data_IF_827534756526
#
_entry.id   IF_827534756526
#
_cell.length_a   1.000
_cell.length_b   1.000
_cell.length_c   1.000
_cell.angle_alpha   90.00
_cell.angle_beta   90.00
_cell.angle_gamma   90.00
#
_symmetry.space_group_name_H-M   'P 1'
#
loop_
_entity.id
_entity.type
_entity.pdbx_description
1 polymer ?
#
# COMPACT_ATOMS: atom_id res chain seq x y z
N UNK A 1 3.70 -22.29 -4.01
CA UNK A 1 3.47 -21.23 -4.41
C UNK A 1 4.55 -20.80 -3.64
N UNK A 2 4.19 -20.68 -2.10
CA UNK A 2 5.45 -20.04 -1.53
C UNK A 2 6.56 -19.58 -2.42
N UNK A 3 7.30 -20.49 -2.29
CA UNK A 3 8.88 -20.36 -3.29
C UNK A 3 9.01 -19.33 -4.57
N UNK A 4 7.91 -19.41 -5.38
CA UNK A 4 7.92 -18.75 -6.79
C UNK A 4 7.84 -17.29 -6.26
N UNK A 5 6.99 -16.65 -5.52
CA UNK A 5 6.83 -15.09 -5.34
C UNK A 5 8.60 -14.73 -4.69
N UNK A 6 9.07 -15.73 -4.04
CA UNK A 6 10.07 -15.39 -3.39
C UNK A 6 11.11 -14.87 -4.22
N UNK A 7 11.08 -16.24 -5.22
CA UNK A 7 12.03 -16.43 -6.30
C UNK A 7 11.98 -15.19 -7.59
N UNK A 8 10.77 -14.78 -7.32
CA UNK A 8 9.98 -13.91 -8.10
C UNK A 8 10.44 -12.09 -7.88
N UNK A 9 10.47 -12.04 -6.13
CA UNK A 9 11.10 -11.17 -5.42
C UNK A 9 12.41 -11.09 -5.42
N UNK A 10 13.23 -11.92 -5.87
CA UNK A 10 14.56 -12.21 -5.80
C UNK A 10 15.10 -11.92 -7.03
N UNK A 11 14.77 -11.71 -8.51
CA UNK A 11 14.58 -11.65 -9.84
C UNK A 11 14.66 -9.98 -10.01
N UNK A 12 13.55 -9.78 -9.60
CA UNK A 12 12.84 -8.38 -9.85
C UNK A 12 13.77 -7.43 -8.97
N UNK A 13 14.13 -7.70 -7.77
CA UNK A 13 15.35 -6.90 -6.56
C UNK A 13 16.42 -6.83 -7.08
N UNK A 14 17.01 -8.12 -7.33
CA UNK A 14 18.51 -7.76 -8.17
C UNK A 14 18.54 -6.93 -9.34
N UNK A 15 17.42 -7.16 -10.30
CA UNK A 15 17.48 -6.05 -11.56
C UNK A 15 17.07 -4.96 -11.16
N UNK A 16 16.60 -4.31 -10.41
CA UNK A 16 16.24 -3.11 -10.19
C UNK A 16 17.19 -2.41 -8.58
N UNK A 17 18.06 -3.45 -8.00
CA UNK A 17 19.35 -2.82 -7.31
C UNK A 17 20.76 -2.50 -8.55
N UNK A 18 20.41 -3.18 -9.95
CA UNK A 18 21.28 -2.77 -10.44
C UNK A 18 21.06 -2.06 -11.57
N UNK A 19 19.99 -1.65 -11.52
CA UNK A 19 19.60 -0.21 -12.52
C UNK A 19 19.31 1.11 -11.52
N UNK A 20 19.05 0.60 -10.63
CA UNK A 20 18.73 1.95 -9.77
C UNK A 20 19.78 2.46 -9.21
N UNK A 21 19.96 4.19 -8.42
CA UNK A 21 20.75 4.50 -7.96
C UNK A 21 21.29 3.96 -6.63
N UNK A 22 22.33 4.34 -6.24
CA UNK A 22 22.50 3.70 -4.47
C UNK A 22 21.77 4.48 -3.55
N UNK A 23 21.05 5.40 -4.03
CA UNK A 23 20.02 6.22 -3.44
C UNK A 23 18.49 5.56 -3.23
N UNK A 24 18.69 5.21 -3.71
CA UNK A 24 17.32 4.36 -4.40
C UNK A 24 17.16 3.37 -3.65
N UNK A 25 18.27 2.64 -3.69
CA UNK A 25 18.16 0.86 -3.20
C UNK A 25 16.72 0.89 -2.24
N UNK A 26 16.74 1.31 -1.53
CA UNK A 26 15.63 0.93 -0.29
C UNK A 26 14.08 1.77 -0.89
N UNK A 27 13.97 2.13 -1.42
CA UNK A 27 12.89 2.68 -2.58
C UNK A 27 12.90 1.43 -3.40
N UNK A 28 13.53 0.70 -4.01
CA UNK A 28 13.84 -0.40 -5.39
C UNK A 28 13.00 -1.73 -5.03
N UNK A 29 13.18 -2.06 -3.10
CA UNK A 29 12.87 -3.12 -2.72
C UNK A 29 11.35 -3.09 -2.67
N UNK A 30 10.18 -1.65 -2.46
CA UNK A 30 8.86 -1.20 -2.80
C UNK A 30 8.27 -1.35 -3.80
N UNK A 31 9.43 -0.63 -4.65
CA UNK A 31 8.94 -0.56 -6.25
C UNK A 31 9.11 -1.95 -7.08
N UNK A 32 9.91 -3.57 -6.57
CA UNK A 32 9.88 -4.55 -6.50
C UNK A 32 8.26 -5.39 -6.21
N UNK A 33 7.77 -4.84 -4.84
CA UNK A 33 6.71 -5.60 -4.12
C UNK A 33 5.39 -4.87 -4.58
N UNK A 34 5.66 -3.61 -5.54
CA UNK A 34 4.86 -3.16 -6.19
C UNK A 34 4.54 -4.16 -7.83
N UNK A 35 5.92 -4.45 -7.93
CA UNK A 35 5.59 -5.13 -9.83
C UNK A 35 5.47 -6.48 -8.91
N UNK A 36 5.20 -7.05 -7.94
CA UNK A 36 4.82 -8.89 -8.01
C UNK A 36 4.03 -8.77 -8.51
N UNK A 37 3.72 -10.16 -9.41
CA UNK A 37 2.67 -10.53 -9.70
C UNK A 37 2.14 -10.07 -11.32
N UNK A 38 2.85 -8.89 -11.14
CA UNK A 38 2.78 -8.59 -12.80
C UNK A 38 3.21 -9.34 -13.96
N UNK A 39 2.38 -8.99 -15.03
CA UNK A 39 2.42 -10.08 -16.28
C UNK A 39 3.60 -9.83 -17.03
N UNK A 40 3.85 -8.78 -16.96
CA UNK A 40 5.63 -8.33 -17.81
C UNK A 40 6.61 -9.35 -16.85
N UNK A 41 7.82 -9.02 -18.12
CA UNK A 41 8.84 -9.82 -17.68
C UNK A 41 9.82 -9.02 -17.38
N UNK A 42 10.39 -9.05 -15.97
CA UNK A 42 11.15 -8.11 -14.79
C UNK A 42 11.90 -7.03 -15.84
N UNK A 43 12.72 -7.13 -16.64
CA UNK A 43 13.39 -5.81 -17.28
C UNK A 43 12.34 -5.23 -18.25
N UNK A 44 10.94 -5.65 -18.82
CA UNK A 44 10.60 -4.41 -18.97
C UNK A 44 9.41 -3.89 -17.91
N UNK A 45 8.92 -4.41 -17.00
CA UNK A 45 9.29 -4.03 -15.36
C UNK A 45 9.84 -2.56 -15.09
N UNK A 46 11.28 -2.98 -15.40
CA UNK A 46 11.83 -1.89 -14.91
C UNK A 46 12.44 -0.71 -15.80
N UNK A 47 12.43 -1.04 -17.03
CA UNK A 47 11.92 -0.18 -17.87
C UNK A 47 11.41 0.84 -18.12
N UNK A 48 10.02 0.31 -17.69
CA UNK A 48 8.57 1.25 -17.50
C UNK A 48 8.24 2.25 -15.97
N UNK A 49 9.03 1.28 -15.10
CA UNK A 49 9.41 1.69 -13.60
C UNK A 49 9.61 3.36 -13.67
N UNK A 50 11.21 3.14 -14.95
CA UNK A 50 12.40 4.10 -14.83
C UNK A 50 11.97 5.59 -15.89
N UNK A 51 10.77 5.01 -16.59
CA UNK A 51 10.15 5.83 -17.78
C UNK A 51 9.11 6.76 -17.15
N UNK A 52 7.90 5.77 -16.08
CA UNK A 52 7.13 6.54 -15.30
C UNK A 52 7.89 7.37 -14.44
N UNK A 53 8.98 6.78 -13.62
CA UNK A 53 9.75 7.64 -12.89
C UNK A 53 10.30 9.10 -13.35
N UNK A 54 10.66 8.97 -14.40
CA UNK A 54 11.44 10.33 -14.91
C UNK A 54 10.26 11.27 -15.50
N UNK A 55 8.72 10.67 -15.82
CA UNK A 55 7.82 10.87 -16.53
C UNK A 55 7.17 12.49 -15.30
N UNK A 56 6.94 11.27 -14.63
CA UNK A 56 6.94 12.08 -12.83
C UNK A 56 7.46 13.41 -12.39
N UNK A 57 9.15 12.67 -12.48
CA UNK A 57 10.15 13.93 -11.92
C UNK A 57 10.34 15.37 -13.53
N UNK A 58 9.93 14.66 -14.63
CA UNK A 58 9.51 16.11 -15.51
C UNK A 58 8.23 17.41 -14.94
N UNK A 59 7.20 16.28 -14.42
CA UNK A 59 6.47 17.71 -13.79
C UNK A 59 6.74 18.38 -12.12
N UNK A 60 8.01 17.88 -12.35
CA UNK A 60 8.25 18.87 -10.52
C UNK A 60 7.93 20.32 -10.32
N UNK A 61 7.93 20.83 -11.67
CA UNK A 61 7.37 22.43 -11.14
C UNK A 61 6.10 22.98 -10.85
N UNK A 62 5.00 21.60 -11.17
CA UNK A 62 4.04 21.87 -10.29
C UNK A 62 3.11 21.20 -8.95
N UNK A 63 4.30 20.39 -8.83
CA UNK A 63 4.11 19.73 -7.39
C UNK A 63 5.33 19.28 -6.32
N UNK A 64 4.77 18.90 -5.51
CA UNK A 64 5.70 18.47 -4.39
C UNK A 64 6.18 17.29 -4.20
N UNK A 65 4.79 16.45 -4.59
CA UNK A 65 4.43 15.31 -4.17
C UNK A 65 4.35 14.32 -5.31
N UNK A 66 4.78 12.78 -5.71
CA UNK A 66 5.12 11.88 -4.72
C UNK A 66 6.77 12.33 -4.12
N UNK A 67 7.11 12.65 -3.04
CA UNK A 67 8.49 13.11 -2.59
C UNK A 67 9.93 12.10 -3.62
N UNK A 68 10.93 12.39 -3.42
CA UNK A 68 11.99 11.90 -4.70
C UNK A 68 12.11 10.44 -4.29
N UNK A 69 12.02 9.76 -3.36
CA UNK A 69 12.37 8.64 -2.77
C UNK A 69 10.73 7.47 -2.74
N UNK A 70 9.57 8.56 -2.87
CA UNK A 70 8.23 7.84 -3.53
C UNK A 70 7.53 7.35 -5.13
N UNK A 71 9.19 8.40 -5.96
CA UNK A 71 8.76 8.48 -7.09
C UNK A 71 9.15 7.27 -7.89
N UNK A 72 10.51 6.18 -7.68
CA UNK A 72 10.31 5.07 -8.19
C UNK A 72 9.02 3.98 -7.68
N UNK A 73 8.36 3.99 -6.24
CA UNK A 73 7.78 3.02 -5.88
C UNK A 73 6.23 3.82 -6.93
N UNK A 74 6.37 4.80 -7.11
CA UNK A 74 5.26 5.36 -8.01
C UNK A 74 4.94 4.56 -9.48
N UNK A 75 6.34 5.19 -9.41
CA UNK A 75 6.43 4.48 -11.19
C UNK A 75 6.72 3.18 -11.44
N UNK A 76 7.06 2.04 -10.31
CA UNK A 76 6.45 1.03 -10.14
C UNK A 76 5.29 0.17 -10.29
N UNK A 77 4.37 1.02 -9.51
CA UNK A 77 2.81 0.48 -9.42
C UNK A 77 2.04 1.23 -11.06
N UNK A 78 2.90 2.37 -11.37
CA UNK A 78 1.90 2.69 -12.41
C UNK A 78 2.23 1.40 -13.95
N UNK A 79 3.96 1.12 -13.83
CA UNK A 79 4.36 0.34 -14.35
C UNK A 79 3.87 -1.24 -14.68
N UNK A 80 3.68 -1.93 -13.47
CA UNK A 80 2.65 -3.01 -12.79
C UNK A 80 1.34 -2.85 -13.42
N UNK A 81 0.82 -2.05 -13.33
CA UNK A 81 -0.67 -1.48 -14.00
C UNK A 81 -1.35 -0.72 -15.21
N UNK A 82 0.30 -1.29 -16.18
CA UNK A 82 0.20 -0.82 -17.27
C UNK A 82 -0.44 1.05 -17.44
N UNK A 83 -0.12 1.95 -17.03
CA UNK A 83 -0.06 3.24 -16.38
C UNK A 83 1.05 3.66 -16.55
N UNK A 84 0.77 5.41 -17.02
CA UNK A 84 1.55 6.28 -17.16
C UNK A 84 1.65 8.01 -16.47
N UNK A 85 3.09 8.04 -16.11
CA UNK A 85 3.53 9.02 -15.21
C UNK A 85 2.75 10.28 -15.55
N UNK A 86 2.17 10.37 -16.68
CA UNK A 86 1.87 11.95 -17.17
C UNK A 86 0.12 11.77 -16.56
N UNK A 87 -0.62 10.49 -17.08
CA UNK A 87 -1.70 9.91 -16.21
C UNK A 87 -2.15 10.38 -15.24
N UNK A 88 -0.84 10.11 -13.79
CA UNK A 88 -0.44 10.56 -12.65
C UNK A 88 -1.03 11.67 -12.39
N UNK A 89 0.05 12.67 -13.15
CA UNK A 89 -0.30 14.32 -12.80
C UNK A 89 -1.32 14.80 -13.32
N UNK A 90 -2.12 14.72 -14.19
CA UNK A 90 -3.03 14.90 -15.00
C UNK A 90 -4.47 14.12 -14.03
N UNK A 91 -4.24 13.33 -13.37
CA UNK A 91 -5.16 13.14 -12.20
C UNK A 91 -5.03 13.87 -11.07
N UNK A 92 -3.89 14.13 -10.80
CA UNK A 92 -3.45 15.06 -9.34
C UNK A 92 -4.29 16.51 -9.61
N UNK A 93 -3.89 16.41 -10.69
CA UNK A 93 -4.41 18.29 -11.51
C UNK A 93 -5.90 18.19 -11.55
N UNK A 94 -6.78 17.17 -11.93
CA UNK A 94 -8.35 17.04 -11.70
C UNK A 94 -8.93 17.05 -10.73
N UNK A 95 -7.93 16.18 -9.56
CA UNK A 95 -8.41 16.22 -8.08
C UNK A 95 -8.52 17.58 -7.44
N UNK A 96 -7.19 18.36 -7.58
CA UNK A 96 -7.11 19.83 -7.25
C UNK A 96 -8.24 21.32 -7.69
N UNK A 97 -8.14 20.69 -9.54
CA UNK A 97 -9.52 21.33 -10.00
C UNK A 97 -11.09 21.22 -9.18
N UNK A 98 -10.97 20.01 -9.11
CA UNK A 98 -12.51 19.81 -8.18
C UNK A 98 -12.50 20.09 -7.03
N UNK A 99 -11.32 19.62 -6.56
CA UNK A 99 -11.49 20.58 -5.08
C UNK A 99 -11.72 21.78 -4.89
N UNK A 100 -11.07 22.88 -5.68
CA UNK A 100 -11.22 24.56 -6.14
C UNK A 100 -12.48 25.09 -6.56
N UNK A 101 -12.96 23.66 -7.21
CA UNK A 101 -14.38 23.92 -7.67
C UNK A 101 -15.67 23.78 -6.56
N UNK A 102 -15.65 22.87 -5.33
CA UNK A 102 -16.46 22.38 -4.88
C UNK A 102 -16.24 23.31 -3.17
N UNK A 103 -14.95 23.34 -3.37
CA UNK A 103 -14.40 23.61 -1.55
C UNK A 103 -14.32 22.58 -1.04
N UNK A 104 -13.62 22.40 0.09
CA UNK A 104 -13.56 21.78 0.76
C UNK A 104 -12.05 21.32 1.63
N UNK A 105 -11.69 20.00 2.21
CA UNK A 105 -10.66 19.65 2.73
C UNK A 105 -9.28 19.76 1.53
N UNK A 106 -8.08 19.94 1.91
CA UNK A 106 -6.63 19.66 1.55
C UNK A 106 -6.52 18.34 1.44
N UNK A 107 -6.11 17.36 0.70
CA UNK A 107 -6.07 15.76 0.21
C UNK A 107 -4.00 15.92 1.30
N UNK A 108 -4.06 15.03 1.60
CA UNK A 108 -2.90 14.19 2.00
C UNK A 108 -2.03 14.47 1.09
N UNK A 109 -0.48 14.47 1.33
CA UNK A 109 0.17 15.20 0.17
C UNK A 109 -0.06 15.00 -0.97
N UNK A 110 -0.55 16.09 -0.96
CA UNK A 110 -1.20 17.07 -2.37
C UNK A 110 -2.35 15.74 -2.99
N UNK A 111 -2.45 14.96 -2.83
CA UNK A 111 -4.01 13.85 -3.20
C UNK A 111 -3.08 12.47 -4.50
N UNK A 112 -1.97 12.56 -4.26
CA UNK A 112 -0.80 11.47 -4.98
C UNK A 112 -0.87 10.47 -4.92
N UNK A 113 -1.58 9.83 -3.44
CA UNK A 113 -1.67 8.86 -3.14
C UNK A 113 -3.19 8.26 -3.84
N UNK A 114 -3.92 9.05 -3.63
CA UNK A 114 -5.67 9.09 -4.21
C UNK A 114 -5.30 9.03 -5.67
N UNK A 115 -4.83 9.71 -6.58
CA UNK A 115 -4.58 9.73 -7.93
C UNK A 115 -3.87 8.40 -8.41
N UNK A 116 -2.75 7.73 -7.69
CA UNK A 116 -2.26 6.90 -8.16
C UNK A 116 -3.27 5.41 -7.75
N UNK A 117 -3.99 5.72 -7.00
CA UNK A 117 -5.33 4.28 -6.70
C UNK A 117 -5.87 4.44 -7.67
N UNK A 118 -6.82 5.70 -7.79
CA UNK A 118 -7.23 5.61 -8.95
C UNK A 118 -7.21 5.41 -10.41
N UNK A 119 -6.37 5.68 -10.45
CA UNK A 119 -5.18 5.11 -11.51
C UNK A 119 -4.97 3.64 -12.09
N UNK A 120 -4.63 3.11 -10.97
CA UNK A 120 -3.91 1.81 -11.09
C UNK A 120 -5.37 0.62 -10.75
N UNK A 121 -6.49 1.27 -10.06
CA UNK A 121 -7.51 0.56 -9.87
C UNK A 121 -8.37 1.07 -11.20
N UNK A 122 -7.93 1.85 -12.34
CA UNK A 122 -8.28 2.11 -13.87
C UNK A 122 -9.38 3.02 -13.74
N UNK A 123 -9.73 4.00 -12.99
CA UNK A 123 -10.74 5.33 -12.24
C UNK A 123 -10.21 6.19 -14.08
N UNK A 124 -11.64 6.61 -13.99
CA UNK A 124 -11.42 7.75 -14.93
C UNK A 124 -11.07 9.18 -14.58
N UNK A 125 -10.79 10.08 -15.11
CA UNK A 125 -10.67 11.78 -14.72
C UNK A 125 -12.48 12.22 -14.53
N UNK A 126 -13.40 11.65 -15.12
CA UNK A 126 -14.66 12.16 -14.55
C UNK A 126 -15.17 11.59 -13.61
N UNK A 127 -14.60 10.53 -12.81
CA UNK A 127 -15.00 9.91 -11.21
C UNK A 127 -14.05 10.84 -10.45
N UNK A 128 -13.55 12.05 -10.40
CA UNK A 128 -13.21 12.83 -9.33
C UNK A 128 -14.55 13.64 -8.46
N UNK A 129 -15.13 13.42 -9.08
CA UNK A 129 -16.68 14.26 -8.31
C UNK A 129 -16.81 12.69 -7.43
N UNK A 130 -17.26 12.24 -7.55
CA UNK A 130 -17.66 10.40 -7.17
C UNK A 130 -16.74 10.40 -5.86
N UNK A 131 -15.30 10.86 -6.18
CA UNK A 131 -14.02 10.60 -5.22
C UNK A 131 -14.41 11.59 -3.87
N UNK A 132 -14.89 12.58 -4.34
CA UNK A 132 -15.07 13.37 -3.00
C UNK A 132 -16.55 13.45 -2.83
N UNK A 133 -17.38 12.71 -3.24
CA UNK A 133 -18.71 12.71 -2.39
C UNK A 133 -18.44 11.41 -1.50
N UNK A 134 -17.88 10.09 -2.45
CA UNK A 134 -17.47 9.09 -0.96
C UNK A 134 -16.41 9.40 0.11
N UNK A 135 -15.73 10.54 -0.20
CA UNK A 135 -14.66 11.04 0.72
C UNK A 135 -15.42 11.96 1.89
N UNK A 136 -16.09 12.45 1.36
CA UNK A 136 -17.33 13.01 2.58
C UNK A 136 -17.87 12.50 3.06
N UNK A 137 -18.63 11.39 2.45
CA UNK A 137 -19.75 10.56 3.42
C UNK A 137 -18.94 9.51 4.28
N UNK A 138 -17.62 9.08 3.83
CA UNK A 138 -17.12 8.00 4.90
C UNK A 138 -16.15 9.12 5.97
N UNK A 139 -16.50 10.43 5.65
CA UNK A 139 -15.16 11.37 6.90
C UNK A 139 -15.46 11.09 8.38
N UNK A 140 -14.28 10.36 8.53
CA UNK A 140 -14.43 10.43 10.06
C UNK A 140 -14.51 11.66 11.02
N UNK A 141 -15.08 12.05 12.46
CA UNK A 141 -14.53 12.81 12.95
C UNK A 141 -13.75 13.36 12.76
N UNK A 142 -12.61 14.67 13.68
CA UNK A 142 -11.60 15.33 13.29
C UNK A 142 -10.80 14.23 14.21
N UNK A 143 -11.18 14.38 15.15
CA UNK A 143 -10.10 13.30 16.56
C UNK A 143 -10.68 12.54 15.75
N UNK A 144 -10.37 11.81 15.01
CA UNK A 144 -10.62 10.49 14.23
C UNK A 144 -10.27 9.91 13.06
N UNK A 145 -9.64 10.85 12.38
CA UNK A 145 -9.66 11.06 11.10
C UNK A 145 -8.44 10.21 10.56
N UNK A 146 -8.15 9.36 9.54
CA UNK A 146 -7.19 9.38 9.11
C UNK A 146 -6.81 9.34 7.55
N UNK A 147 -6.84 10.56 7.08
CA UNK A 147 -6.77 10.73 5.94
C UNK A 147 -6.59 10.37 4.45
N UNK A 148 -4.93 10.05 4.82
CA UNK A 148 -4.45 9.39 3.47
C UNK A 148 -5.32 7.46 3.30
N UNK A 149 -6.11 6.64 4.62
CA UNK A 149 -6.78 5.38 4.44
C UNK A 149 -7.78 5.86 3.95
N UNK A 150 -8.52 7.42 4.34
CA UNK A 150 -10.02 8.05 3.74
C UNK A 150 -9.77 8.16 2.36
N UNK A 151 -8.57 8.79 2.25
CA UNK A 151 -8.60 8.96 0.28
C UNK A 151 -8.40 7.68 -0.12
N UNK A 152 -7.39 6.74 -0.22
CA UNK A 152 -6.95 5.61 -0.95
C UNK A 152 -8.52 5.09 -0.83
N UNK A 153 -9.43 4.75 0.22
CA UNK A 153 -10.42 3.77 0.06
C UNK A 153 -11.67 4.43 -0.96
N UNK A 154 -11.63 6.08 -0.52
CA UNK A 154 -12.53 6.59 -1.41
C UNK A 154 -12.17 6.73 -2.89
N UNK A 155 -11.05 6.84 -3.34
CA UNK A 155 -9.94 6.76 -4.61
C UNK A 155 -10.64 5.05 -4.96
N UNK A 156 -10.31 4.10 -4.66
CA UNK A 156 -10.87 2.60 -4.65
C UNK A 156 -12.01 2.60 -5.05
N UNK A 157 -13.09 2.62 -4.49
CA UNK A 157 -14.54 3.03 -4.52
C UNK A 157 -14.64 3.68 -5.75
N UNK A 158 -14.78 5.34 -5.71
CA UNK A 158 -14.71 5.82 -7.27
C UNK A 158 -14.30 5.20 -8.19
N UNK A 159 -12.87 4.66 -8.49
CA UNK A 159 -12.55 3.90 -9.69
C UNK A 159 -13.33 2.65 -9.92
N UNK A 160 -14.22 2.00 -8.69
CA UNK A 160 -14.88 0.97 -8.96
C UNK A 160 -16.36 1.08 -9.31
N UNK A 161 -16.85 2.56 -9.71
CA UNK A 161 -17.99 3.16 -9.59
C UNK A 161 -18.82 3.20 -8.89
N UNK A 162 -18.43 2.60 -7.51
CA UNK A 162 -19.28 2.66 -6.57
C UNK A 162 -19.67 4.31 -5.86
N UNK A 163 -20.57 3.98 -4.93
CA UNK A 163 -21.61 4.96 -4.71
C UNK A 163 -21.13 5.35 -3.24
N UNK A 164 -21.37 6.66 -2.84
CA UNK A 164 -21.43 7.12 -1.22
C UNK A 164 -22.03 6.32 -0.35
N UNK A 165 -23.19 5.98 -0.19
CA UNK A 165 -23.62 5.18 0.39
C UNK A 165 -23.08 3.36 0.36
N UNK A 166 -22.92 3.25 -0.98
CA UNK A 166 -21.76 1.86 -0.69
C UNK A 166 -20.93 1.86 -0.05
N UNK A 167 -19.80 3.02 -0.17
CA UNK A 167 -18.89 2.49 0.58
C UNK A 167 -18.93 2.81 1.87
N UNK A 168 -19.44 3.94 2.51
CA UNK A 168 -20.13 3.59 3.60
C UNK A 168 -20.86 2.38 4.55
N UNK A 169 -21.37 1.67 3.78
CA UNK A 169 -22.06 0.57 4.12
C UNK A 169 -21.08 -0.61 4.26
N UNK A 170 -19.84 -1.06 2.88
CA UNK A 170 -18.66 -1.92 3.67
C UNK A 170 -17.60 -1.20 4.20
N UNK A 171 -17.73 -0.03 4.68
CA UNK A 171 -16.80 0.35 5.76
C UNK A 171 -17.54 0.24 7.33
N UNK A 172 -18.67 0.40 7.37
CA UNK A 172 -19.57 -0.01 8.44
C UNK A 172 -18.94 -1.83 8.72
N UNK A 173 -19.51 -2.69 7.58
CA UNK A 173 -19.33 -3.93 7.47
C UNK A 173 -18.07 -4.12 7.84
N UNK A 174 -16.79 -4.10 7.33
CA UNK A 174 -15.72 -4.17 8.04
C UNK A 174 -15.38 -3.30 9.48
N UNK A 175 -15.74 -2.81 9.75
CA UNK A 175 -16.06 -2.51 11.31
C UNK A 175 -16.84 -3.36 12.39
N UNK A 176 -17.68 -4.23 11.97
CA UNK A 176 -18.35 -4.75 12.62
C UNK A 176 -17.73 -6.49 12.79
N UNK A 177 -16.80 -6.64 11.09
CA UNK A 177 -16.20 -8.17 10.85
C UNK A 177 -15.03 -7.42 11.91
N UNK A 178 -14.37 -6.90 12.20
CA UNK A 178 -12.88 -6.77 12.81
C UNK A 178 -13.71 -6.56 14.43
N UNK A 179 -14.63 -6.09 15.05
CA UNK A 179 -15.30 -6.46 15.93
C UNK A 179 -15.86 -7.74 16.70
N UNK A 180 -16.32 -8.25 15.28
CA UNK A 180 -16.57 -9.77 15.95
C UNK A 180 -15.54 -10.85 16.03
N UNK A 181 -14.47 -10.77 15.41
CA UNK A 181 -13.21 -11.17 14.99
C UNK A 181 -12.32 -11.14 16.22
N UNK A 182 -12.61 -10.23 17.15
CA UNK A 182 -11.76 -9.72 18.22
C UNK A 182 -10.14 -9.07 17.50
N UNK A 183 -10.45 -8.68 16.55
CA UNK A 183 -9.24 -7.40 16.95
C UNK A 183 -9.19 -6.65 17.48
N UNK A 184 -8.12 -6.34 18.10
CA UNK A 184 -7.65 -5.19 18.88
C UNK A 184 -8.25 -4.26 18.62
N UNK A 185 -9.28 -3.00 18.93
CA UNK A 185 -9.73 -2.01 19.12
C UNK A 185 -8.40 -1.09 18.60
N UNK A 186 -7.06 -1.02 19.28
CA UNK A 186 -6.53 -0.20 18.71
C UNK A 186 -5.40 -0.51 17.37
N UNK A 187 -6.15 -1.25 16.72
CA UNK A 187 -5.89 -2.11 15.42
C UNK A 187 -6.73 -1.23 14.09
N UNK A 188 -7.97 -1.22 14.68
CA UNK A 188 -9.33 -0.87 13.58
C UNK A 188 -8.94 0.23 13.31
N UNK A 189 -9.05 1.31 13.58
CA UNK A 189 -8.62 2.61 12.37
C UNK A 189 -7.48 2.57 11.83
N UNK A 190 -6.57 1.83 11.73
CA UNK A 190 -5.48 1.26 11.06
C UNK A 190 -5.55 0.59 9.89
N UNK A 191 -6.54 -0.29 9.94
CA UNK A 191 -6.75 -1.33 8.88
C UNK A 191 -8.01 -1.44 8.34
N UNK A 192 -9.17 -0.47 9.23
CA UNK A 192 -10.50 -0.93 8.44
C UNK A 192 -10.82 -0.37 7.14
N UNK A 193 -10.01 0.29 6.81
CA UNK A 193 -10.14 0.66 4.78
C UNK A 193 -9.78 -0.50 4.45
N UNK A 194 -8.22 -0.83 4.48
CA UNK A 194 -7.84 -2.38 3.87
C UNK A 194 -8.33 -3.33 3.89
N UNK A 195 -9.20 -3.89 4.99
CA UNK A 195 -10.42 -4.77 5.03
C UNK A 195 -11.50 -4.52 4.14
N UNK A 196 -12.10 -3.26 4.42
CA UNK A 196 -13.22 -2.81 3.49
C UNK A 196 -12.80 -2.88 2.12
N UNK A 197 -12.07 -2.69 1.72
CA UNK A 197 -11.78 -2.88 0.04
C UNK A 197 -11.50 -4.24 -0.15
N UNK A 198 -11.09 -5.21 1.00
CA UNK A 198 -11.18 -6.65 0.21
C UNK A 198 -12.38 -7.69 0.82
N UNK A 199 -13.41 -6.99 1.49
CA UNK A 199 -14.33 -6.57 1.22
C UNK A 199 -15.18 -8.54 1.71
N UNK A 200 -14.21 -8.75 2.61
CA UNK A 200 -14.16 -10.51 2.82
C UNK A 200 -16.01 -10.77 3.74
N UNK A 201 -16.23 -11.85 3.27
CA UNK A 201 -17.38 -12.53 4.17
C UNK A 201 -16.96 -12.70 5.55
N UNK A 202 -18.05 -12.05 7.08
CA UNK A 202 -17.32 -12.16 8.48
C UNK A 202 -16.67 -13.03 8.84
N UNK A 203 -17.45 -14.57 8.75
CA UNK A 203 -17.54 -15.65 9.08
C UNK A 203 -15.91 -16.37 8.59
N UNK A 204 -15.14 -15.91 7.43
CA UNK A 204 -14.16 -16.47 6.64
C UNK A 204 -13.41 -15.40 7.20
N UNK A 205 -13.55 -14.10 7.53
CA UNK A 205 -12.41 -13.23 8.07
C UNK A 205 -12.17 -13.99 9.62
N UNK A 206 -13.22 -14.17 10.18
CA UNK A 206 -12.96 -14.58 11.62
C UNK A 206 -11.98 -15.47 11.61
N UNK A 207 -12.80 -16.78 10.98
CA UNK A 207 -11.90 -17.95 10.51
C UNK A 207 -10.28 -17.64 10.07
N UNK A 208 -10.00 -17.06 9.23
CA UNK A 208 -8.47 -16.61 8.72
C UNK A 208 -7.95 -15.86 9.64
N UNK A 209 -8.53 -14.94 10.64
CA UNK A 209 -7.68 -14.02 11.68
C UNK A 209 -7.32 -14.73 12.90
N UNK A 210 -8.24 -15.91 13.01
CA UNK A 210 -8.15 -16.87 14.23
C UNK A 210 -6.67 -17.97 14.00
N UNK A 211 -7.46 -18.51 13.01
CA UNK A 211 -5.83 -19.27 12.63
C UNK A 211 -4.46 -18.59 11.90
N UNK A 212 -4.17 -17.13 11.62
CA UNK A 212 -3.10 -16.75 11.48
C UNK A 212 -2.91 -16.48 12.72
N UNK A 213 -3.76 -15.79 13.38
CA UNK A 213 -2.94 -15.33 14.89
C UNK A 213 -2.70 -16.71 15.79
N UNK A 214 -3.25 -17.72 15.28
CA UNK A 214 -2.75 -19.34 16.53
C UNK A 214 -1.10 -19.14 15.75
N UNK A 215 -1.11 -19.45 14.11
CA UNK A 215 -0.15 -19.88 13.76
C UNK A 215 1.30 -18.53 14.43
N UNK A 216 0.78 -17.26 14.35
CA UNK A 216 1.89 -16.48 14.88
C UNK A 216 2.31 -16.43 15.81
N UNK A 217 1.09 -16.91 17.13
CA UNK A 217 1.23 -16.68 18.36
C UNK A 217 2.46 -16.58 19.08
N UNK A 218 3.49 -17.65 18.99
CA UNK A 218 4.61 -17.81 19.58
C UNK A 218 5.57 -17.27 18.79
N UNK A 219 5.38 -16.17 17.84
CA UNK A 219 6.36 -15.22 17.39
C UNK A 219 6.35 -13.81 17.50
N UNK A 220 6.37 -13.61 18.96
CA UNK A 220 6.44 -12.16 19.58
C UNK A 220 6.88 -10.85 19.05
N UNK A 221 8.42 -11.49 17.97
CA UNK A 221 8.88 -10.08 17.61
C UNK A 221 8.22 -10.35 16.09
N UNK A 222 8.02 -11.09 15.48
CA UNK A 222 7.30 -10.79 14.34
C UNK A 222 5.43 -9.95 14.30
N UNK A 223 5.02 -10.47 15.44
CA UNK A 223 3.80 -9.95 15.28
C UNK A 223 3.90 -8.58 15.97
N UNK A 224 4.94 -7.83 16.94
CA UNK A 224 5.25 -6.72 16.50
C UNK A 224 5.70 -5.87 15.90
N UNK A 225 6.29 -6.27 14.47
CA UNK A 225 6.34 -5.74 13.39
C UNK A 225 5.40 -6.06 12.61
N UNK A 226 4.80 -6.58 12.13
CA UNK A 226 3.52 -6.97 11.73
C UNK A 226 2.51 -5.86 12.01
N UNK A 227 2.11 -6.56 12.98
CA UNK A 227 1.62 -5.34 14.45
C UNK A 227 -0.33 -5.85 13.79
N UNK A 228 -1.02 -5.93 14.76
CA UNK A 228 -2.29 -6.12 14.83
C UNK A 228 -3.11 -5.36 13.49
N UNK A 229 -2.53 -4.58 13.15
CA UNK A 229 -3.43 -3.84 11.75
C UNK A 229 -2.73 -4.70 10.75
N UNK A 230 -1.52 -5.01 10.42
CA UNK A 230 -1.17 -5.73 9.10
C UNK A 230 -1.38 -7.17 9.36
N UNK A 231 -1.46 -7.58 10.50
CA UNK A 231 -2.06 -9.31 9.98
C UNK A 231 -3.49 -9.18 10.07
N UNK A 232 -4.41 -8.08 10.40
CA UNK A 232 -5.85 -7.92 10.17
C UNK A 232 -5.98 -7.98 8.73
N UNK A 233 -5.29 -7.44 7.97
CA UNK A 233 -4.93 -6.82 6.37
C UNK A 233 -4.54 -8.13 5.97
N UNK A 234 -3.80 -8.77 6.37
CA UNK A 234 -2.96 -10.08 5.54
C UNK A 234 -4.45 -11.47 5.35
N UNK A 235 -5.36 -11.26 6.78
CA UNK A 235 -6.26 -12.04 7.03
C UNK A 235 -7.40 -11.87 5.79
N UNK A 236 -7.77 -10.53 5.73
CA UNK A 236 -8.69 -10.01 5.01
C UNK A 236 -8.52 -10.59 3.45
N UNK A 237 -7.09 -11.07 3.12
CA UNK A 237 -6.66 -10.81 1.39
C UNK A 237 -6.96 -12.34 0.96
N UNK A 238 -6.93 -13.14 2.36
CA UNK A 238 -6.67 -14.97 2.03
C UNK A 238 -7.99 -15.62 2.17
N UNK A 239 -7.81 -16.83 1.89
CA UNK A 239 -9.02 -18.17 2.19
C UNK A 239 -8.83 -19.08 3.70
N UNK A 240 -7.50 -19.06 3.89
CA UNK A 240 -7.08 -19.94 5.01
C UNK A 240 -5.69 -19.09 5.26
N UNK A 241 -6.50 -18.69 6.75
CA UNK A 241 -5.31 -18.18 7.50
C UNK A 241 -3.97 -19.03 8.12
N UNK A 242 -4.02 -20.08 8.45
CA UNK A 242 -3.23 -21.03 8.11
C UNK A 242 -2.14 -21.02 7.32
N UNK A 243 -2.26 -21.41 5.88
CA UNK A 243 -1.19 -21.22 4.78
C UNK A 243 -0.88 -19.72 4.72
N UNK A 244 -1.80 -18.67 4.89
CA UNK A 244 -1.05 -17.11 5.36
C UNK A 244 -0.15 -17.06 6.43
N UNK A 245 -0.45 -17.92 7.63
CA UNK A 245 0.70 -17.59 8.62
C UNK A 245 1.99 -18.20 8.43
N UNK A 246 2.28 -19.06 7.86
CA UNK A 246 3.24 -20.23 7.14
C UNK A 246 3.98 -19.17 6.10
N UNK A 247 3.37 -18.51 4.86
CA UNK A 247 4.17 -17.23 4.28
C UNK A 247 4.39 -16.50 4.94
N UNK A 248 3.85 -16.52 6.03
CA UNK A 248 4.72 -14.50 6.38
C UNK A 248 5.58 -15.16 7.65
N UNK A 249 5.81 -16.26 8.07
CA UNK A 249 7.21 -16.73 8.38
C UNK A 249 7.88 -16.94 7.55
N UNK A 250 7.98 -17.36 6.24
CA UNK A 250 8.70 -17.58 5.42
C UNK A 250 9.12 -16.41 4.71
N UNK A 251 8.10 -15.26 4.72
CA UNK A 251 7.91 -14.02 4.37
C UNK A 251 9.02 -12.88 5.15
N UNK A 252 9.04 -12.95 6.68
CA UNK A 252 9.40 -12.57 7.53
C UNK A 252 11.01 -13.41 7.46
N UNK A 253 11.44 -14.35 7.70
CA UNK A 253 12.73 -15.11 7.32
C UNK A 253 13.11 -14.58 5.86
N UNK A 254 13.26 -14.49 4.78
CA UNK A 254 13.17 -13.87 4.18
C UNK A 254 14.02 -12.33 4.01
N UNK A 255 12.79 -11.41 4.57
CA UNK A 255 12.63 -10.22 4.47
C UNK A 255 14.18 -9.77 5.34
N UNK A 256 14.23 -10.57 6.48
CA UNK A 256 15.54 -10.48 7.45
C UNK A 256 17.02 -10.93 6.94
N UNK A 257 17.06 -11.71 5.87
CA UNK A 257 18.30 -12.24 4.94
C UNK A 257 18.83 -10.81 4.36
N UNK A 258 17.31 -9.86 3.95
CA UNK A 258 18.15 -9.01 3.24
C UNK A 258 18.93 -8.08 3.27
N UNK A 259 19.98 -7.57 2.34
CA UNK A 259 21.04 -6.92 2.37
C UNK A 259 21.00 -5.38 1.68
N UNK A 260 20.96 -4.29 2.11
CA UNK A 260 21.39 -3.94 3.65
C UNK A 260 19.73 -4.20 4.37
N UNK A 261 19.96 -3.96 5.61
CA UNK A 261 19.13 -4.43 6.61
C UNK A 261 17.50 -3.51 6.82
N UNK A 262 16.81 -3.78 6.69
CA UNK A 262 15.50 -2.61 6.47
C UNK A 262 15.13 -2.37 8.19
N UNK A 263 14.77 -1.36 8.51
CA UNK A 263 13.89 -0.95 10.35
C UNK A 263 13.08 -1.91 10.07
N UNK A 264 12.95 -2.21 11.26
CA UNK A 264 12.20 -3.77 12.08
C UNK A 264 9.94 -3.64 11.14
N UNK A 265 9.73 -2.71 11.66
CA UNK A 265 8.52 -2.03 10.66
C UNK A 265 8.42 -2.16 9.60
N UNK A 266 9.15 -1.70 8.91
CA UNK A 266 9.61 -1.96 7.14
C UNK A 266 9.47 -3.39 7.26
N UNK A 267 10.10 -4.44 7.31
CA UNK A 267 10.41 -5.77 7.37
C UNK A 267 8.67 -6.11 7.59
N UNK A 268 8.35 -6.07 8.89
CA UNK A 268 6.92 -6.24 9.02
C UNK A 268 5.61 -6.19 8.18
N UNK A 269 6.19 -5.50 7.49
CA UNK A 269 4.97 -4.78 6.25
C UNK A 269 5.52 -5.24 4.92
N UNK A 270 6.58 -5.39 4.60
CA UNK A 270 6.96 -6.08 3.64
C UNK A 270 6.73 -7.59 3.35
N UNK A 271 6.95 -7.98 4.76
CA UNK A 271 6.70 -9.55 4.81
C UNK A 271 5.14 -9.93 4.59
N UNK A 272 4.20 -9.05 5.47
CA UNK A 272 3.25 -8.74 5.28
C UNK A 272 2.77 -8.71 3.58
N UNK A 273 3.15 -8.30 2.98
CA UNK A 273 2.71 -7.98 0.98
C UNK A 273 3.07 -8.85 0.81
N UNK A 274 3.89 -9.93 1.05
CA UNK A 274 4.76 -10.80 -0.18
C UNK A 274 3.97 -12.26 0.60
N UNK A 275 3.80 -12.35 1.94
CA UNK A 275 3.04 -13.42 2.51
C UNK A 275 1.22 -13.50 1.58
N UNK A 276 1.00 -12.42 1.27
CA UNK A 276 -0.44 -11.87 0.63
C UNK A 276 -0.14 -12.43 -0.64
N UNK A 277 0.62 -12.22 -1.30
CA UNK A 277 1.65 -12.78 -2.78
C UNK A 277 1.74 -14.18 -2.77
N UNK A 278 2.07 -14.66 -1.77
CA UNK A 278 2.67 -16.15 -1.88
C UNK A 278 1.07 -17.22 -1.68
N UNK A 279 0.39 -16.88 -1.08
CA UNK A 279 -1.16 -17.13 -0.69
C UNK A 279 -1.83 -16.70 -1.83
N UNK A 280 -2.13 -15.94 -2.79
CA UNK A 280 -2.85 -15.56 -3.75
C UNK A 280 -3.35 -14.48 -2.79
N UNK A 281 -3.60 -13.31 -4.01
CA UNK A 281 -4.66 -11.94 -3.59
C UNK A 281 -5.97 -12.35 -3.93
N UNK A 282 -6.92 -12.35 -2.92
CA UNK A 282 -8.40 -12.29 -3.07
C UNK A 282 -8.90 -11.12 -3.91
N UNK A 283 -7.75 -10.10 -3.69
CA UNK A 283 -8.55 -8.88 -4.55
C UNK A 283 -7.29 -8.58 -5.79
N UNK A 284 -7.45 -8.39 -6.88
CA UNK A 284 -6.61 -8.56 -8.12
C UNK A 284 -6.68 -6.89 -8.41
N UNK A 285 -6.93 -6.03 -7.60
CA UNK A 285 -6.98 -4.80 -7.66
C UNK A 285 -4.86 -4.07 -7.22
N UNK A 286 -4.32 -3.99 -8.41
CA UNK A 286 -2.84 -3.71 -8.45
C UNK A 286 -2.88 -2.16 -7.85
N UNK A 287 -3.95 -1.50 -7.49
CA UNK A 287 -3.63 -0.22 -6.99
C UNK A 287 -3.53 -0.71 -4.96
N UNK A 288 -4.67 -1.69 -4.90
CA UNK A 288 -4.14 -1.93 -3.24
C UNK A 288 -3.28 -3.19 -2.68
N UNK A 289 -2.82 -3.19 -4.20
CA UNK A 289 -1.52 -3.94 -4.15
C UNK A 289 -0.15 -3.38 -3.36
N UNK A 290 -0.35 -1.97 -4.45
CA UNK A 290 0.21 -0.79 -4.39
C UNK A 290 0.51 -0.15 -3.11
N UNK A 291 -0.90 0.23 -2.81
CA UNK A 291 -1.29 0.97 -1.54
C UNK A 291 -0.39 0.67 -0.80
N UNK A 292 -0.46 -1.02 -0.21
CA UNK A 292 0.34 -1.85 1.04
C UNK A 292 2.06 -1.50 0.99
N UNK A 293 2.81 -0.94 -0.66
CA UNK A 293 3.50 -0.93 -0.50
C UNK A 293 4.41 0.31 -1.05
N UNK A 294 3.28 0.94 -0.91
CA UNK A 294 3.26 2.59 -1.03
C UNK A 294 3.54 2.99 0.29
N UNK A 295 2.23 2.62 1.50
CA UNK A 295 1.88 2.49 3.15
C UNK A 295 4.03 2.09 3.55
N UNK A 296 4.15 0.92 3.26
CA UNK A 296 5.59 0.51 3.69
C UNK A 296 6.61 1.48 3.06
N UNK A 297 6.73 2.00 2.04
CA UNK A 297 7.48 2.68 1.89
C UNK A 297 7.31 4.33 2.03
N UNK A 298 6.51 4.62 2.69
CA UNK A 298 6.07 6.03 3.50
C UNK A 298 6.81 5.71 5.27
N UNK A 299 6.34 4.80 5.48
CA UNK A 299 6.92 4.45 6.65
C UNK A 299 8.54 3.85 6.89
N UNK A 300 8.88 3.64 5.93
CA UNK A 300 10.60 3.35 6.08
C UNK A 300 11.16 4.11 5.67
N UNK A 301 10.92 5.62 4.78
CA UNK A 301 11.13 6.78 4.73
C UNK A 301 11.01 7.64 6.19
N UNK A 302 9.97 7.59 6.30
CA UNK A 302 9.69 8.51 7.81
C UNK A 302 11.37 7.79 9.04
N UNK A 303 10.82 6.29 8.68
CA UNK A 303 12.46 5.77 9.89
C UNK A 303 13.66 6.42 9.23
N UNK A 304 14.06 6.59 8.05
CA UNK A 304 15.60 6.70 6.90
C UNK A 304 15.35 8.01 7.27
N UNK A 305 13.98 9.26 7.38
CA UNK A 305 14.85 10.49 7.68
C UNK A 305 14.70 10.46 9.37
N UNK A 306 14.64 9.81 10.21
CA UNK A 306 14.48 10.50 11.45
C UNK A 306 15.52 9.59 12.04
N UNK A 307 16.20 8.91 11.08
CA UNK A 307 17.67 7.69 11.72
C UNK A 307 18.98 8.45 10.90
N UNK A 308 18.51 9.17 9.57
CA UNK A 308 19.47 10.20 9.22
C UNK A 308 19.34 11.59 9.99
N UNK A 309 18.21 11.98 10.68
CA UNK A 309 18.85 13.33 11.21
C UNK A 309 18.68 13.07 12.93
N UNK A 310 18.53 12.03 13.28
CA UNK A 310 19.35 11.59 14.53
C UNK A 310 20.99 11.10 14.09
N UNK A 311 21.15 10.31 13.02
CA UNK A 311 22.52 10.27 13.29
C UNK A 311 23.38 11.65 12.98
N UNK A 312 22.80 12.48 12.31
CA UNK A 312 23.31 13.97 12.09
C UNK A 312 23.94 14.80 13.14
N UNK A 313 22.72 14.87 13.91
CA UNK A 313 22.58 15.29 15.36
C UNK A 313 23.76 15.12 16.20
N UNK A 314 24.27 13.51 16.11
CA UNK A 314 24.98 13.19 16.96
C UNK A 314 26.26 12.84 16.07
N UNK A 315 26.29 13.26 14.80
CA UNK A 315 27.68 13.72 14.11
C UNK A 315 28.35 14.90 14.52
N UNK A 316 27.41 16.10 14.98
CA UNK A 316 27.00 17.40 15.20
C UNK A 316 27.93 17.46 16.52
N UNK A 317 27.56 16.88 17.37
CA UNK A 317 27.96 17.41 18.66
C UNK A 317 29.28 16.39 19.36
#
# INVERSE_FOLDING_TARGET
MAHAALEEYRTLESAFLDTTKKSERMSARFAVAACLGAKDPPATLIRRTLRERDAINASRSGWHSPSAAMRLVYGAALAASNRDGGGLVKMMETLKAERKRRGGRSLSSGGAPAALVMLCAGGSYSQASMFYDILEEIAAPWWRRYPPAEETYAAMMAAGNETPATALSRLEKARNTLATAGVPKSAHNKCVFDVAIAHPRTDDFTSAWTALNVAVQQQRGLRQRAGWAGLAILAAQVEDGSDAGDALLEADAFVRSLRPRVSSMVAGRLAVRLAANMTGLRTPAGAAADYAAILAAQAAMIAATTAATTAAVVAAT
#
